data_IF_762232950382
#
_entry.id   IF_762232950382
#
_cell.length_a   1.000
_cell.length_b   1.000
_cell.length_c   1.000
_cell.angle_alpha   90.00
_cell.angle_beta   90.00
_cell.angle_gamma   90.00
#
_symmetry.space_group_name_H-M   'P 1'
#
loop_
_entity.id
_entity.type
_entity.pdbx_description
1 polymer ?
#
# COMPACT_ATOMS: atom_id res chain seq x y z
N UNK A 1 13.71 24.46 16.74
CA UNK A 1 13.78 23.18 17.57
C UNK A 1 14.38 21.85 17.70
N UNK A 2 13.14 20.91 16.43
CA UNK A 2 13.87 19.82 16.19
C UNK A 2 15.07 19.23 16.24
N UNK A 3 15.62 20.13 14.80
CA UNK A 3 17.41 19.88 14.95
C UNK A 3 18.01 20.24 16.07
N UNK A 4 18.03 21.22 16.67
CA UNK A 4 18.86 21.65 17.89
C UNK A 4 18.37 20.74 18.81
N UNK A 5 17.26 19.89 19.03
CA UNK A 5 17.18 18.84 20.08
C UNK A 5 18.09 17.31 19.45
N UNK A 6 18.54 17.28 18.44
CA UNK A 6 19.26 16.28 17.55
C UNK A 6 18.15 15.11 16.82
N UNK A 7 16.65 16.13 16.67
CA UNK A 7 16.05 14.79 15.65
C UNK A 7 16.21 15.06 14.31
N UNK A 8 16.52 14.14 13.75
CA UNK A 8 16.78 14.37 12.50
C UNK A 8 15.10 14.55 11.50
N UNK A 9 14.95 15.84 10.54
CA UNK A 9 13.81 16.27 9.97
C UNK A 9 14.06 15.96 8.33
N UNK A 10 13.10 15.48 8.00
CA UNK A 10 13.08 15.56 6.37
C UNK A 10 12.02 16.54 6.11
N UNK A 11 11.92 17.87 5.28
CA UNK A 11 11.08 18.68 5.06
C UNK A 11 9.96 18.57 4.15
N UNK A 12 9.46 18.83 3.35
CA UNK A 12 8.03 18.41 1.99
C UNK A 12 8.01 19.42 1.49
N UNK A 13 8.66 19.29 -0.25
CA UNK A 13 8.07 20.18 -1.16
C UNK A 13 7.00 20.13 -2.36
N UNK A 14 6.77 20.92 -3.35
CA UNK A 14 5.70 20.63 -4.03
C UNK A 14 4.81 20.37 -3.97
N UNK A 15 3.81 19.23 -4.12
CA UNK A 15 2.74 18.88 -3.86
C UNK A 15 2.77 18.09 -2.75
N UNK A 16 2.38 19.06 -1.63
CA UNK A 16 1.93 18.56 -0.07
C UNK A 16 0.61 18.74 -0.22
N UNK A 17 0.14 17.34 0.36
CA UNK A 17 -1.25 16.98 -0.21
C UNK A 17 -2.27 17.74 0.87
N UNK A 18 -1.63 17.96 2.08
CA UNK A 18 -2.20 18.88 3.03
C UNK A 18 -2.28 20.45 2.61
N UNK A 19 -1.69 21.12 1.84
CA UNK A 19 -1.58 22.49 1.06
C UNK A 19 -2.37 22.34 -0.51
N UNK A 20 -3.15 21.29 -0.68
CA UNK A 20 -3.54 21.22 -2.18
C UNK A 20 -5.01 21.73 -2.53
N UNK A 21 -5.53 22.58 -1.46
CA UNK A 21 -6.06 23.54 -1.48
C UNK A 21 -5.55 24.98 -1.82
N UNK A 22 -4.10 25.19 -1.52
CA UNK A 22 -3.67 26.24 -1.63
C UNK A 22 -3.20 26.60 -3.22
N UNK A 23 -2.90 25.19 -3.31
CA UNK A 23 -2.42 24.82 -5.31
C UNK A 23 -3.09 24.96 -6.27
N UNK A 24 -4.32 24.95 -5.86
CA UNK A 24 -5.70 24.90 -6.73
C UNK A 24 -5.88 23.53 -7.69
N UNK A 25 -5.81 22.37 -6.05
CA UNK A 25 -6.27 21.20 -5.68
C UNK A 25 -4.34 20.03 -6.14
N UNK A 26 -4.93 18.78 -6.65
CA UNK A 26 -3.78 17.55 -6.71
C UNK A 26 -3.15 18.20 -7.69
N UNK A 27 -2.14 18.71 -8.09
CA UNK A 27 -1.67 18.72 -9.18
C UNK A 27 -0.24 19.09 -9.55
N UNK A 28 0.63 18.89 -10.29
CA UNK A 28 2.36 19.49 -10.74
C UNK A 28 2.60 20.74 -9.85
N UNK A 29 3.48 20.95 -9.12
CA UNK A 29 4.08 22.39 -8.65
C UNK A 29 5.16 22.58 -9.14
N UNK A 30 5.39 23.62 -10.03
CA UNK A 30 6.64 24.49 -9.95
C UNK A 30 6.74 24.83 -11.57
N UNK A 31 5.47 24.95 -12.53
CA UNK A 31 5.16 25.65 -13.47
C UNK A 31 5.26 26.69 -14.15
N UNK A 32 5.22 27.67 -13.34
CA UNK A 32 5.36 28.62 -13.60
C UNK A 32 6.77 29.54 -12.66
N UNK A 33 7.27 30.35 -13.36
CA UNK A 33 8.61 31.17 -12.49
C UNK A 33 8.78 31.30 -11.24
N UNK A 34 7.05 31.86 -10.44
CA UNK A 34 7.26 31.94 -9.47
C UNK A 34 6.68 31.01 -8.17
N UNK A 35 6.17 30.00 -9.00
CA UNK A 35 6.30 28.52 -8.34
C UNK A 35 7.72 28.02 -8.00
N UNK A 36 8.75 28.26 -9.31
CA UNK A 36 9.94 27.53 -8.87
C UNK A 36 10.63 28.31 -8.19
N UNK A 37 10.41 29.43 -8.10
CA UNK A 37 10.78 30.33 -7.30
C UNK A 37 10.72 29.84 -5.73
N UNK A 38 9.11 29.91 -5.26
CA UNK A 38 9.06 29.85 -4.11
C UNK A 38 9.30 28.15 -3.59
N UNK A 39 9.54 27.33 -4.53
CA UNK A 39 10.10 25.86 -4.04
C UNK A 39 11.76 26.04 -3.55
N UNK A 40 12.63 26.60 -4.45
CA UNK A 40 14.04 27.01 -4.42
C UNK A 40 14.28 27.84 -3.06
N UNK A 41 12.90 28.56 -2.24
CA UNK A 41 12.97 29.28 -1.16
C UNK A 41 13.06 28.70 -0.23
N UNK A 42 11.51 27.23 -0.48
CA UNK A 42 11.29 26.69 1.14
C UNK A 42 12.48 25.21 0.87
N UNK A 43 12.87 25.15 -0.26
CA UNK A 43 14.77 24.29 -0.11
C UNK A 43 15.46 25.10 1.03
N UNK A 44 15.57 26.76 0.42
CA UNK A 44 17.03 27.46 1.14
C UNK A 44 16.17 27.45 3.12
N UNK A 45 15.05 26.97 3.36
CA UNK A 45 14.51 27.29 4.60
C UNK A 45 14.63 26.12 5.16
N UNK A 46 14.10 25.11 5.10
CA UNK A 46 14.37 24.00 5.41
C UNK A 46 15.93 23.99 5.65
N UNK A 47 17.11 24.07 4.04
CA UNK A 47 18.17 23.91 4.85
C UNK A 47 18.89 24.81 5.93
N UNK A 48 18.07 26.06 5.83
CA UNK A 48 18.64 26.98 7.49
C UNK A 48 18.06 26.35 8.68
N UNK A 49 16.83 25.60 8.35
CA UNK A 49 16.29 25.24 9.79
C UNK A 49 16.64 23.74 10.24
N UNK A 50 17.70 23.16 9.27
CA UNK A 50 18.29 21.96 9.83
C UNK A 50 17.81 20.84 9.53
N UNK A 51 16.75 21.02 8.30
CA UNK A 51 16.66 19.80 8.06
C UNK A 51 18.09 19.15 7.60
N UNK A 52 17.65 17.27 7.13
CA UNK A 52 18.62 16.81 6.40
C UNK A 52 18.48 16.09 5.25
N UNK A 53 17.27 16.02 4.53
CA UNK A 53 16.31 15.76 3.65
C UNK A 53 15.23 16.52 3.05
N UNK A 54 14.55 16.41 2.28
CA UNK A 54 13.27 16.77 1.53
C UNK A 54 13.01 15.95 0.51
N UNK A 55 11.37 15.61 0.81
CA UNK A 55 10.63 14.81 -0.27
C UNK A 55 10.06 16.19 -1.10
N UNK A 56 9.94 15.37 -2.20
CA UNK A 56 9.90 16.22 -3.23
C UNK A 56 9.16 15.87 -4.08
N UNK A 57 8.25 16.11 -3.98
CA UNK A 57 6.51 15.76 -5.08
C UNK A 57 5.86 16.33 -5.74
N UNK A 58 5.92 15.45 -6.97
CA UNK A 58 4.91 15.95 -8.08
C UNK A 58 5.63 17.36 -9.32
N UNK A 59 7.30 17.32 -8.84
CA UNK A 59 7.94 18.70 -9.44
C UNK A 59 8.19 18.55 -10.87
N UNK A 60 7.94 19.26 -11.58
CA UNK A 60 8.39 19.32 -13.13
C UNK A 60 10.14 18.65 -13.04
N UNK A 61 9.93 17.52 -13.46
CA UNK A 61 11.82 16.51 -13.51
C UNK A 61 12.92 17.25 -14.02
N UNK A 62 12.82 18.40 -14.82
CA UNK A 62 13.52 19.48 -15.53
C UNK A 62 13.89 20.28 -14.23
N UNK A 63 13.47 21.30 -13.79
CA UNK A 63 13.22 21.83 -12.65
C UNK A 63 13.86 21.41 -11.45
N UNK A 64 13.65 20.07 -10.96
CA UNK A 64 14.01 19.26 -9.79
C UNK A 64 15.48 18.40 -10.03
N UNK A 65 16.00 19.03 -11.31
CA UNK A 65 17.26 18.32 -11.30
C UNK A 65 18.15 19.90 -10.99
N UNK A 66 17.77 21.04 -11.31
CA UNK A 66 18.52 22.11 -11.02
C UNK A 66 18.05 22.73 -8.96
N UNK A 67 17.14 21.97 -8.67
CA UNK A 67 16.93 22.43 -7.19
C UNK A 67 17.62 21.48 -6.71
N UNK A 68 18.42 20.15 -6.99
CA UNK A 68 18.61 18.90 -6.33
C UNK A 68 20.00 19.07 -6.22
N UNK A 69 20.62 19.92 -7.32
CA UNK A 69 22.20 20.39 -7.62
C UNK A 69 22.38 21.54 -6.64
N UNK A 70 21.42 22.40 -6.37
CA UNK A 70 21.54 23.56 -5.27
C UNK A 70 21.62 23.84 -3.95
N UNK A 71 21.40 22.62 -3.38
CA UNK A 71 20.86 22.15 -2.33
C UNK A 71 21.69 21.36 -1.49
N UNK A 72 21.91 21.40 -0.18
CA UNK A 72 23.04 20.38 0.45
C UNK A 72 22.10 18.92 1.02
N UNK A 73 20.40 19.17 1.32
CA UNK A 73 19.68 18.30 1.93
C UNK A 73 19.69 17.00 0.50
N UNK A 74 19.45 15.71 1.15
CA UNK A 74 19.47 15.15 0.44
C UNK A 74 17.74 14.82 -0.23
N UNK A 75 17.70 14.79 -1.40
CA UNK A 75 16.70 15.10 -2.08
C UNK A 75 16.00 13.72 -2.44
N UNK A 76 14.83 13.40 -2.37
CA UNK A 76 14.01 12.48 -2.46
C UNK A 76 12.68 12.52 -3.29
N UNK A 77 12.51 11.79 -4.23
CA UNK A 77 11.60 12.19 -5.50
C UNK A 77 10.75 11.29 -5.41
N UNK A 78 9.16 11.80 -5.45
CA UNK A 78 8.18 10.95 -5.80
C UNK A 78 7.35 11.43 -6.79
N UNK A 79 7.57 11.06 -7.90
CA UNK A 79 7.11 11.76 -9.12
C UNK A 79 7.65 13.49 -9.46
N UNK A 80 9.05 13.54 -9.47
CA UNK A 80 9.73 14.47 -9.73
C UNK A 80 10.78 14.33 -10.46
N UNK A 81 10.83 13.14 -11.22
CA UNK A 81 11.77 12.48 -12.36
C UNK A 81 12.99 11.91 -11.35
N UNK A 82 14.02 11.67 -11.88
CA UNK A 82 15.15 11.07 -11.65
C UNK A 82 16.99 12.17 -11.65
N UNK A 83 16.24 13.08 -11.36
CA UNK A 83 17.21 13.93 -10.86
C UNK A 83 17.92 14.30 -9.09
N UNK A 84 16.93 13.61 -8.77
CA UNK A 84 17.42 13.28 -7.21
C UNK A 84 17.76 12.19 -6.53
N UNK A 85 18.53 12.39 -5.61
CA UNK A 85 19.39 11.62 -5.06
C UNK A 85 18.98 10.14 -4.41
N UNK A 86 17.38 10.03 -4.11
CA UNK A 86 16.50 9.11 -4.11
C UNK A 86 15.20 8.99 -4.63
N UNK A 87 14.78 7.97 -5.14
CA UNK A 87 13.37 7.55 -5.58
C UNK A 87 12.68 7.14 -4.66
N UNK A 88 11.47 7.62 -4.44
CA UNK A 88 10.30 6.68 -3.26
C UNK A 88 8.86 6.76 -4.43
N UNK A 89 8.62 5.36 -3.85
CA UNK A 89 7.09 5.18 -3.88
C UNK A 89 6.83 3.99 -3.03
N UNK A 90 5.30 4.24 -2.73
CA UNK A 90 4.20 3.24 -2.01
C UNK A 90 4.68 1.90 -2.68
N UNK A 91 4.74 0.81 -1.35
CA UNK A 91 4.94 -0.49 -1.74
C UNK A 91 3.37 -1.01 -2.15
N UNK A 92 2.49 -0.37 -1.84
CA UNK A 92 1.17 -0.81 -2.67
C UNK A 92 1.06 -0.56 -3.75
N UNK A 93 1.49 0.62 -4.65
CA UNK A 93 1.89 0.85 -6.04
C UNK A 93 3.02 -0.02 -6.66
N UNK A 94 3.75 -0.42 -6.03
CA UNK A 94 4.89 -1.01 -6.30
C UNK A 94 4.66 -2.51 -6.64
N UNK A 95 3.78 -2.79 -6.29
CA UNK A 95 3.21 -4.61 -5.79
C UNK A 95 1.78 -4.38 -6.62
N UNK A 96 1.24 -3.41 -6.98
CA UNK A 96 -0.20 -3.28 -7.07
C UNK A 96 -1.27 -4.32 -6.33
N UNK A 97 -0.97 -3.89 -4.68
CA UNK A 97 -1.87 -4.52 -4.15
C UNK A 97 -3.53 -3.83 -4.00
N UNK A 98 -3.36 -2.61 -5.02
CA UNK A 98 -5.35 -2.35 -5.11
C UNK A 98 -5.53 -2.41 -6.38
N UNK A 99 -6.88 -2.19 -6.46
CA UNK A 99 -7.37 -2.08 -7.85
C UNK A 99 -7.41 -1.00 -8.59
N UNK A 100 -6.63 0.18 -7.73
CA UNK A 100 -6.42 1.57 -8.02
C UNK A 100 -7.36 2.77 -7.91
N UNK A 101 -7.88 3.83 -8.66
CA UNK A 101 -6.73 4.45 -9.39
C UNK A 101 -5.15 4.46 -9.16
N UNK A 102 -4.31 4.55 -10.04
CA UNK A 102 -2.85 4.16 -9.56
C UNK A 102 -2.33 5.65 -9.93
N UNK A 103 -1.39 6.54 -9.00
CA UNK A 103 -0.68 7.69 -9.25
C UNK A 103 -0.21 7.97 -10.44
N UNK A 104 -0.37 8.84 -11.44
CA UNK A 104 0.49 8.94 -12.63
C UNK A 104 1.99 8.83 -12.98
N UNK A 105 2.46 8.95 -11.64
CA UNK A 105 3.82 8.86 -11.60
C UNK A 105 4.08 7.46 -10.63
N UNK A 106 3.46 6.30 -10.20
CA UNK A 106 3.33 5.32 -10.28
C UNK A 106 3.56 4.23 -11.07
N UNK A 107 4.85 3.46 -10.80
CA UNK A 107 5.00 2.03 -11.67
C UNK A 107 4.58 0.80 -10.91
N UNK A 108 3.62 -0.47 -11.47
CA UNK A 108 3.26 -1.56 -10.80
C UNK A 108 4.53 -2.44 -10.95
N UNK A 109 5.19 -3.07 -10.51
CA UNK A 109 6.09 -4.50 -10.72
C UNK A 109 5.70 -6.00 -10.76
N UNK A 110 4.41 -5.92 -10.10
CA UNK A 110 3.91 -6.98 -10.13
C UNK A 110 1.93 -6.56 -9.80
N UNK A 111 1.37 -7.59 -10.04
CA UNK A 111 -0.23 -7.09 -9.86
C UNK A 111 -0.79 -8.38 -8.58
N UNK A 112 -0.35 -7.98 -6.95
CA UNK A 112 -0.81 -8.90 -6.06
C UNK A 112 -2.42 -8.57 -5.36
N UNK A 113 -3.11 -7.80 -6.49
CA UNK A 113 -4.72 -7.52 -6.49
C UNK A 113 -5.09 -8.58 -7.19
N UNK A 114 -5.03 -8.98 -8.01
CA UNK A 114 -5.26 -9.94 -9.15
C UNK A 114 -5.13 -11.17 -8.35
N UNK A 115 -3.59 -11.34 -8.24
CA UNK A 115 -3.69 -12.66 -7.51
C UNK A 115 -4.40 -13.16 -6.15
N UNK A 116 -4.54 -11.86 -4.96
CA UNK A 116 -5.67 -11.89 -4.18
C UNK A 116 -6.73 -12.48 -4.40
N UNK A 117 -7.75 -11.96 -5.66
CA UNK A 117 -8.89 -12.29 -6.20
C UNK A 117 -8.56 -13.43 -6.27
N UNK A 118 -8.02 -14.13 -7.49
CA UNK A 118 -7.93 -15.42 -7.70
C UNK A 118 -7.95 -16.31 -6.64
N UNK A 119 -7.08 -16.23 -5.17
CA UNK A 119 -7.14 -17.27 -4.08
C UNK A 119 -8.65 -16.92 -3.40
N UNK A 120 -9.11 -16.10 -3.42
CA UNK A 120 -10.56 -15.48 -3.49
C UNK A 120 -11.59 -16.39 -3.57
N UNK A 121 -11.37 -16.50 -5.18
CA UNK A 121 -12.57 -17.23 -6.12
C UNK A 121 -12.31 -18.72 -5.51
N UNK A 122 -10.81 -19.38 -4.87
CA UNK A 122 -10.26 -20.92 -4.98
C UNK A 122 -11.18 -20.95 -3.60
N UNK A 123 -10.93 -19.97 -2.46
CA UNK A 123 -11.64 -20.25 -1.27
C UNK A 123 -13.06 -20.40 -1.58
N UNK A 124 -13.85 -19.47 -2.10
CA UNK A 124 -15.21 -19.56 -1.95
C UNK A 124 -15.63 -20.57 -3.23
N UNK A 125 -15.07 -21.26 -3.95
CA UNK A 125 -15.47 -22.68 -4.47
C UNK A 125 -15.22 -23.72 -3.81
N UNK A 126 -14.17 -23.97 -2.80
CA UNK A 126 -14.12 -24.90 -1.65
C UNK A 126 -15.12 -25.15 -0.98
N UNK A 127 -15.92 -23.98 -0.72
CA UNK A 127 -16.83 -23.91 0.22
C UNK A 127 -17.73 -24.15 -0.15
N UNK A 128 -18.61 -23.89 -1.55
CA UNK A 128 -19.24 -24.30 -2.30
C UNK A 128 -19.50 -25.68 -2.45
N UNK A 129 -18.50 -26.30 -3.14
CA UNK A 129 -18.06 -27.49 -3.45
C UNK A 129 -18.39 -28.47 -1.84
N UNK A 130 -18.25 -28.00 -0.21
CA UNK A 130 -18.25 -28.66 0.59
C UNK A 130 -19.53 -28.65 1.31
N UNK A 131 -20.22 -27.12 0.66
CA UNK A 131 -21.50 -27.32 1.10
C UNK A 131 -22.45 -28.26 -0.08
N UNK A 132 -22.16 -28.41 -1.26
CA UNK A 132 -23.18 -29.32 -2.43
C UNK A 132 -22.85 -30.39 -1.62
N UNK A 133 -21.17 -31.02 -1.51
CA UNK A 133 -21.26 -32.51 -0.98
C UNK A 133 -22.03 -33.00 0.19
N UNK A 134 -22.29 -31.99 1.44
CA UNK A 134 -22.80 -32.23 2.57
C UNK A 134 -24.31 -32.06 2.18
N UNK A 135 -25.14 -31.12 0.84
CA UNK A 135 -26.46 -31.31 0.79
C UNK A 135 -26.70 -32.44 -0.04
N UNK A 136 -25.57 -33.19 -0.65
CA UNK A 136 -26.02 -34.50 -1.49
C UNK A 136 -25.73 -35.66 -1.04
N UNK A 137 -25.39 -35.28 0.37
CA UNK A 137 -24.99 -36.56 1.41
C UNK A 137 -23.59 -36.96 0.91
N UNK A 138 -22.55 -36.62 0.13
CA UNK A 138 -21.50 -37.09 -0.08
C UNK A 138 -20.76 -37.04 0.41
N UNK A 139 -20.52 -35.78 1.55
CA UNK A 139 -19.28 -35.66 2.53
C UNK A 139 -20.58 -35.69 3.79
N UNK A 140 -20.29 -36.33 5.26
CA UNK A 140 -19.23 -37.86 4.90
C UNK A 140 -18.98 -38.44 4.41
N UNK A 141 -18.13 -39.02 3.90
CA UNK A 141 -17.98 -40.43 3.44
C UNK A 141 -17.21 -40.89 4.43
N UNK A 142 -17.43 -42.89 4.22
CA UNK A 142 -17.15 -43.59 5.49
C UNK A 142 -15.96 -43.37 5.84
N UNK A 143 -14.95 -42.79 4.98
CA UNK A 143 -13.62 -42.46 5.24
C UNK A 143 -13.44 -41.53 6.33
N UNK A 144 -14.29 -40.87 6.29
CA UNK A 144 -14.07 -39.59 7.68
C UNK A 144 -15.12 -39.54 8.68
N UNK A 145 -15.73 -40.68 8.82
CA UNK A 145 -16.33 -40.89 9.98
C UNK A 145 -15.84 -41.87 11.16
N UNK A 146 -16.12 -42.34 12.28
CA UNK A 146 -16.01 -42.71 13.15
C UNK A 146 -17.11 -43.84 13.41
N UNK A 147 -16.24 -44.79 13.30
CA UNK A 147 -17.75 -46.25 13.83
C UNK A 147 -17.46 -46.59 14.63
N UNK A 148 -18.08 -47.51 15.84
CA UNK A 148 -18.48 -48.55 16.67
C UNK A 148 -18.91 -49.26 16.24
N UNK A 149 -18.72 -50.42 17.19
CA UNK A 149 -19.81 -51.92 16.75
C UNK A 149 -21.09 -51.84 17.27
N UNK A 150 -21.86 -52.73 15.78
CA UNK A 150 -23.21 -52.71 16.04
C UNK A 150 -23.54 -53.08 17.53
N UNK A 151 -22.81 -54.24 18.25
CA UNK A 151 -22.94 -54.53 19.61
C UNK A 151 -22.96 -53.16 20.59
N UNK A 152 -22.60 -52.46 20.35
CA UNK A 152 -22.04 -51.20 21.33
C UNK A 152 -23.43 -50.52 21.21
N UNK A 153 -24.04 -50.41 19.42
CA UNK A 153 -25.08 -49.67 19.12
C UNK A 153 -26.49 -50.39 20.03
N UNK A 154 -26.37 -51.89 19.81
CA UNK A 154 -27.76 -52.51 20.06
C UNK A 154 -27.67 -51.97 21.57
N UNK A 155 -26.30 -52.39 22.70
CA UNK A 155 -26.77 -52.11 23.90
C UNK A 155 -27.08 -50.98 24.65
N UNK A 156 -26.85 -49.55 23.58
CA UNK A 156 -26.80 -48.21 24.20
C UNK A 156 -28.20 -47.98 23.87
N UNK A 157 -29.25 -48.41 22.30
CA UNK A 157 -30.25 -48.60 22.45
C UNK A 157 -31.19 -49.27 23.41
N UNK A 158 -30.97 -50.65 23.80
CA UNK A 158 -31.42 -51.54 24.92
C UNK A 158 -31.81 -50.50 26.09
N UNK A 159 -31.00 -49.40 26.52
CA UNK A 159 -30.35 -48.84 27.42
C UNK A 159 -31.54 -47.58 27.85
N UNK A 160 -32.08 -46.94 26.07
CA UNK A 160 -33.04 -46.03 26.03
C UNK A 160 -34.14 -45.92 26.09
N UNK A 161 -34.64 -47.38 25.52
CA UNK A 161 -35.90 -48.08 25.48
C UNK A 161 -36.42 -48.57 27.30
N UNK A 162 -35.43 -48.43 28.48
CA UNK A 162 -35.57 -48.79 29.57
C UNK A 162 -35.72 -47.22 30.54
N UNK A 163 -35.27 -46.47 29.77
CA UNK A 163 -34.88 -45.72 30.28
C UNK A 163 -36.82 -44.29 30.28
#
# INVERSE_FOLDING_TARGET
ALSNAVIPVQGHIGLVPRKSTWTGGIRAVGKTLDEAKALFQNLKDLESAGAWAVECEVIPSRLMRELSSRTSLVTISIGSGNGCDVQFLFADDILGASEGPFPRHSKQYCNLFREAQRIQKIRVNAFKDFIDEVNTNIFPSNKFEVEVTEEFVERFCNYLDKT
#
